data_IF_304196092697
#
_entry.id   IF_304196092697
#
_cell.length_a   1.000
_cell.length_b   1.000
_cell.length_c   1.000
_cell.angle_alpha   90.00
_cell.angle_beta   90.00
_cell.angle_gamma   90.00
#
_symmetry.space_group_name_H-M   'P 1'
#
loop_
_entity.id
_entity.type
_entity.pdbx_description
1 polymer ?
#
# COMPACT_ATOMS: atom_id res chain seq x y z
N UNK A 1 -20.15 25.44 -14.29
CA UNK A 1 -18.77 25.24 -15.07
C UNK A 1 -18.92 24.37 -15.90
N UNK A 2 -18.66 24.05 -17.41
CA UNK A 2 -18.93 23.53 -18.72
C UNK A 2 -17.26 22.26 -18.83
N UNK A 3 -16.30 23.09 -18.28
CA UNK A 3 -15.11 22.14 -18.81
C UNK A 3 -14.84 22.11 -17.07
N UNK A 4 -13.54 21.22 -17.00
CA UNK A 4 -12.51 21.02 -15.99
C UNK A 4 -11.17 20.55 -16.17
N UNK A 5 -10.27 20.73 -15.57
CA UNK A 5 -9.07 20.29 -15.46
C UNK A 5 -8.26 20.18 -14.40
N UNK A 6 -7.34 18.82 -14.42
CA UNK A 6 -7.10 18.57 -12.68
C UNK A 6 -5.41 19.78 -12.71
N UNK A 7 -5.74 20.61 -11.81
CA UNK A 7 -4.11 21.50 -11.91
C UNK A 7 -3.58 21.18 -10.83
N UNK A 8 -3.13 21.91 -9.64
CA UNK A 8 -1.98 21.48 -8.99
C UNK A 8 -2.41 20.03 -7.90
N UNK A 9 -1.24 18.88 -7.97
CA UNK A 9 -2.13 18.29 -7.03
C UNK A 9 -0.47 17.74 -6.38
N UNK A 10 -0.14 18.08 -5.07
CA UNK A 10 1.01 17.67 -4.19
C UNK A 10 0.59 16.67 -3.25
N UNK A 11 1.38 15.81 -2.87
CA UNK A 11 1.53 14.65 -2.30
C UNK A 11 2.05 15.14 -0.88
N UNK A 12 1.70 15.03 0.61
CA UNK A 12 2.47 15.21 1.49
C UNK A 12 2.03 13.69 2.56
N UNK A 13 3.23 13.65 3.84
CA UNK A 13 2.89 12.87 4.14
C UNK A 13 3.13 13.43 5.67
N UNK A 14 2.15 12.72 7.00
CA UNK A 14 2.46 13.16 8.26
C UNK A 14 3.03 11.82 8.81
N UNK A 15 3.60 11.90 9.72
CA UNK A 15 4.92 11.15 10.40
C UNK A 15 3.45 10.91 11.65
N UNK A 16 2.93 9.68 11.96
CA UNK A 16 1.88 9.08 12.99
C UNK A 16 3.04 9.32 14.61
N UNK A 17 3.55 10.08 15.15
CA UNK A 17 4.23 10.39 15.98
C UNK A 17 2.88 11.39 17.28
N UNK A 18 3.55 12.14 18.20
CA UNK A 18 2.73 12.34 18.82
C UNK A 18 3.14 13.93 18.90
N UNK A 19 3.38 14.33 18.19
CA UNK A 19 3.53 15.63 17.16
C UNK A 19 3.34 15.59 15.87
N UNK A 20 2.32 15.52 15.28
CA UNK A 20 1.71 15.39 13.58
C UNK A 20 2.76 16.44 13.25
N UNK A 21 4.02 16.19 12.33
CA UNK A 21 4.43 17.12 11.76
C UNK A 21 4.22 16.51 10.04
N UNK A 22 4.66 17.67 9.24
CA UNK A 22 4.51 17.47 7.96
C UNK A 22 6.06 17.47 7.45
N UNK A 23 6.41 16.07 7.34
CA UNK A 23 7.83 16.09 6.91
C UNK A 23 8.16 16.44 5.55
N UNK A 24 7.86 15.53 4.44
CA UNK A 24 8.04 15.65 2.95
C UNK A 24 6.81 15.67 2.26
N UNK A 25 6.73 16.41 0.86
CA UNK A 25 6.00 16.72 -0.12
C UNK A 25 6.40 16.57 -1.48
N UNK A 26 5.86 16.21 -2.30
CA UNK A 26 6.46 16.17 -3.35
C UNK A 26 5.21 16.64 -4.61
N UNK A 27 5.21 17.19 -5.64
CA UNK A 27 4.01 17.90 -6.60
C UNK A 27 4.26 16.58 -7.78
N UNK A 28 2.58 16.40 -7.83
CA UNK A 28 2.56 15.30 -9.27
C UNK A 28 2.25 16.65 -10.36
N UNK A 29 1.35 17.16 -10.20
CA UNK A 29 0.81 17.93 -11.11
C UNK A 29 1.06 19.59 -11.11
N UNK A 30 1.71 20.81 -11.62
CA UNK A 30 1.74 21.83 -11.30
C UNK A 30 0.45 22.27 -11.44
N UNK A 31 0.58 24.16 -11.36
CA UNK A 31 -0.90 24.89 -11.39
C UNK A 31 -1.66 24.64 -12.90
N UNK A 32 -0.73 23.90 -14.39
CA UNK A 32 -0.94 24.52 -15.51
C UNK A 32 -1.70 22.21 -15.63
N UNK A 33 -1.76 22.05 -14.51
CA UNK A 33 -2.10 20.73 -15.01
C UNK A 33 -0.85 19.58 -15.80
N UNK A 34 0.23 20.24 -15.73
CA UNK A 34 1.28 19.29 -16.05
C UNK A 34 1.96 18.11 -15.48
N UNK A 35 2.12 17.23 -15.78
CA UNK A 35 2.98 16.33 -14.87
C UNK A 35 4.32 16.51 -14.99
N UNK A 36 5.09 16.95 -13.26
CA UNK A 36 6.03 16.46 -13.07
C UNK A 36 7.66 15.66 -14.04
N UNK A 37 8.01 15.80 -14.73
CA UNK A 37 9.48 15.18 -15.14
C UNK A 37 10.19 14.17 -14.49
N UNK A 38 10.21 14.51 -12.82
CA UNK A 38 10.82 14.07 -11.97
C UNK A 38 10.31 12.69 -11.77
N UNK A 39 8.75 12.62 -11.89
CA UNK A 39 8.14 11.39 -11.57
C UNK A 39 7.55 10.78 -12.61
N UNK A 40 7.87 10.97 -13.99
CA UNK A 40 7.69 9.72 -14.53
C UNK A 40 7.54 8.37 -14.50
N UNK A 41 8.69 7.88 -13.33
CA UNK A 41 8.29 6.06 -12.55
C UNK A 41 6.98 6.14 -12.02
N UNK A 42 7.05 7.30 -11.37
CA UNK A 42 5.55 6.75 -10.48
C UNK A 42 4.20 7.02 -11.77
N UNK A 43 4.19 8.23 -12.30
CA UNK A 43 3.17 8.62 -13.20
C UNK A 43 3.42 8.86 -14.79
N UNK A 44 3.05 7.22 -15.04
CA UNK A 44 3.55 6.94 -16.46
C UNK A 44 3.01 8.18 -17.93
N UNK A 45 1.69 8.12 -17.53
CA UNK A 45 1.19 9.31 -18.41
C UNK A 45 0.65 10.61 -17.48
N UNK A 46 0.62 11.69 -18.43
CA UNK A 46 0.23 13.00 -18.24
C UNK A 46 -1.60 13.20 -17.75
N UNK A 47 -1.98 13.65 -17.05
CA UNK A 47 -3.56 13.19 -17.13
C UNK A 47 -3.95 13.41 -18.41
N UNK A 48 -6.00 12.69 -18.49
CA UNK A 48 -6.54 13.24 -19.54
C UNK A 48 -7.39 13.14 -19.04
N UNK A 49 -8.22 13.77 -20.38
CA UNK A 49 -9.71 14.22 -20.09
C UNK A 49 -10.87 13.23 -20.11
N UNK A 50 -11.33 13.23 -19.71
CA UNK A 50 -12.84 11.72 -20.49
C UNK A 50 -13.53 12.42 -20.80
N UNK A 51 -14.30 13.45 -20.24
CA UNK A 51 -15.41 14.38 -20.45
C UNK A 51 -15.23 15.84 -20.31
N UNK A 52 -15.93 16.47 -20.38
CA UNK A 52 -15.69 18.10 -20.26
C UNK A 52 -15.54 18.19 -19.05
N UNK A 53 -15.94 17.34 -17.91
CA UNK A 53 -16.24 17.55 -16.43
C UNK A 53 -15.11 16.62 -15.76
N UNK A 54 -14.90 15.28 -16.46
CA UNK A 54 -14.13 14.33 -15.88
C UNK A 54 -12.42 14.27 -16.51
N UNK A 55 -11.82 13.81 -15.58
CA UNK A 55 -10.17 13.87 -15.79
C UNK A 55 -9.59 12.94 -14.40
N UNK A 56 -8.97 12.05 -15.73
CA UNK A 56 -8.20 11.38 -14.27
C UNK A 56 -6.69 11.30 -14.57
N UNK A 57 -6.33 11.16 -13.55
CA UNK A 57 -4.60 11.29 -13.23
C UNK A 57 -4.64 9.63 -12.59
N UNK A 58 -3.74 9.27 -13.25
CA UNK A 58 -2.97 7.77 -13.04
C UNK A 58 -1.78 7.62 -12.30
N UNK A 59 -1.58 7.14 -11.13
CA UNK A 59 -0.07 7.24 -10.97
C UNK A 59 0.20 6.03 -10.03
N UNK A 60 1.62 5.13 -9.64
CA UNK A 60 2.01 3.76 -8.80
C UNK A 60 1.96 4.52 -7.43
N UNK A 61 1.56 3.78 -6.69
CA UNK A 61 1.35 3.38 -5.15
C UNK A 61 2.99 3.80 -5.42
N UNK A 62 3.63 4.43 -3.98
CA UNK A 62 4.69 5.00 -3.60
C UNK A 62 4.80 5.03 -2.08
N UNK A 63 5.73 5.06 -1.55
CA UNK A 63 6.31 5.82 -0.05
C UNK A 63 7.33 6.53 -0.34
N UNK A 64 7.50 7.61 0.78
CA UNK A 64 8.71 8.23 0.52
C UNK A 64 9.85 7.29 1.56
N UNK A 65 10.90 7.94 1.40
CA UNK A 65 12.48 7.11 1.95
C UNK A 65 11.97 6.69 3.47
N UNK A 66 11.35 7.63 4.32
CA UNK A 66 11.07 7.84 5.78
C UNK A 66 10.09 7.50 6.35
N UNK A 67 9.10 7.53 5.68
CA UNK A 67 7.68 7.12 5.70
C UNK A 67 7.35 5.46 5.97
N UNK A 68 6.50 5.50 7.52
CA UNK A 68 5.99 4.12 7.53
C UNK A 68 4.55 3.97 7.14
N UNK A 69 4.03 2.51 7.24
CA UNK A 69 2.75 2.04 6.80
C UNK A 69 1.79 2.61 7.31
N UNK A 70 2.57 3.37 8.99
CA UNK A 70 1.18 3.51 10.31
C UNK A 70 1.57 5.21 10.28
N UNK A 71 1.85 5.88 8.71
CA UNK A 71 1.98 7.16 8.52
C UNK A 71 0.92 7.52 7.96
N UNK A 72 0.09 9.07 7.79
CA UNK A 72 -0.80 8.99 6.74
C UNK A 72 -0.05 9.88 5.75
N UNK A 73 -0.27 9.92 4.09
CA UNK A 73 -0.47 10.48 3.11
C UNK A 73 -1.64 11.43 2.90
N UNK A 74 -1.65 12.85 2.62
CA UNK A 74 -2.57 13.59 1.92
C UNK A 74 -1.87 14.04 0.73
N UNK A 75 -2.67 13.73 -0.09
CA UNK A 75 -2.96 14.61 -1.25
C UNK A 75 -4.07 15.87 -1.86
N UNK A 76 -3.51 16.57 -1.76
CA UNK A 76 -3.84 18.11 -2.10
C UNK A 76 -4.20 18.07 -3.51
N UNK A 77 -5.39 17.95 -3.95
CA UNK A 77 -5.72 18.06 -5.33
C UNK A 77 -6.40 19.63 -5.57
N UNK A 78 -5.93 20.42 -6.56
CA UNK A 78 -6.97 21.60 -6.98
C UNK A 78 -7.34 21.45 -8.12
N UNK A 79 -8.58 21.60 -8.47
CA UNK A 79 -9.29 21.25 -9.42
C UNK A 79 -10.11 22.81 -10.10
N UNK A 80 -9.49 22.96 -11.47
CA UNK A 80 -10.34 24.77 -11.90
C UNK A 80 -11.28 23.73 -12.90
N UNK A 81 -12.49 24.59 -12.84
CA UNK A 81 -13.48 24.50 -13.68
C UNK A 81 -13.63 26.46 -14.36
N UNK A 82 -13.96 25.80 -15.56
CA UNK A 82 -13.56 27.31 -16.78
C UNK A 82 -15.26 27.08 -17.61
N UNK A 83 -15.72 28.22 -17.66
CA UNK A 83 -16.78 28.51 -18.84
C UNK A 83 -16.39 27.89 -20.18
N UNK A 84 -15.34 28.03 -20.57
CA UNK A 84 -14.64 27.61 -22.34
C UNK A 84 -13.81 26.81 -21.79
N UNK A 85 -13.81 25.51 -23.26
CA UNK A 85 -13.13 24.78 -23.19
C UNK A 85 -11.60 25.15 -23.25
N UNK A 86 -10.79 26.74 -24.21
CA UNK A 86 -9.54 27.09 -24.21
C UNK A 86 -9.37 27.53 -22.69
N UNK A 87 -10.14 27.83 -22.02
CA UNK A 87 -9.35 27.89 -20.13
C UNK A 87 -8.92 26.66 -19.67
N UNK A 88 -9.56 25.50 -20.10
CA UNK A 88 -8.95 24.23 -19.72
C UNK A 88 -8.30 23.23 -20.42
N UNK A 89 -7.63 23.82 -21.48
CA UNK A 89 -6.37 23.45 -22.33
C UNK A 89 -5.44 22.95 -21.89
N UNK A 90 -4.80 21.83 -21.54
CA UNK A 90 -3.76 21.31 -21.25
C UNK A 90 -2.26 21.95 -21.79
N UNK A 91 -1.61 22.67 -21.85
CA UNK A 91 -0.78 22.70 -23.00
C UNK A 91 0.82 22.23 -21.91
N UNK A 92 0.87 21.15 -21.63
CA UNK A 92 1.97 20.99 -21.08
C UNK A 92 3.57 21.09 -22.27
N UNK A 93 4.67 21.66 -21.90
CA UNK A 93 5.93 21.63 -22.80
C UNK A 93 5.95 20.17 -23.21
N UNK A 94 6.40 19.51 -24.16
CA UNK A 94 7.27 17.97 -24.13
C UNK A 94 8.24 18.91 -24.46
N UNK A 95 9.39 18.25 -23.63
CA UNK A 95 10.82 18.19 -23.68
C UNK A 95 11.97 19.58 -24.47
N UNK A 96 12.58 20.59 -23.30
CA UNK A 96 13.70 21.28 -24.22
C UNK A 96 12.79 22.60 -24.51
N UNK A 97 11.45 22.88 -24.16
CA UNK A 97 11.11 24.53 -24.53
C UNK A 97 11.26 25.39 -23.65
N UNK A 98 11.88 26.41 -23.72
CA UNK A 98 12.46 27.64 -23.34
C UNK A 98 11.17 28.27 -22.91
N UNK A 99 11.01 28.03 -21.17
CA UNK A 99 10.19 28.63 -20.39
C UNK A 99 10.05 30.34 -21.13
N UNK A 100 8.82 30.51 -22.21
CA UNK A 100 8.06 32.11 -22.18
C UNK A 100 7.33 31.98 -21.11
N UNK A 101 7.73 32.95 -20.53
CA UNK A 101 6.47 33.76 -19.42
C UNK A 101 5.09 33.29 -19.86
N UNK A 102 4.10 32.09 -19.64
CA UNK A 102 2.50 32.49 -20.19
C UNK A 102 2.44 33.97 -19.74
N UNK A 103 1.49 34.45 -20.79
CA UNK A 103 0.44 35.47 -20.52
C UNK A 103 -0.25 34.98 -19.12
N UNK A 104 -0.28 36.18 -18.22
CA UNK A 104 -1.19 36.18 -17.04
C UNK A 104 -2.56 35.83 -18.08
N UNK A 105 -3.58 34.76 -17.58
CA UNK A 105 -4.76 34.54 -18.20
C UNK A 105 -5.63 35.33 -16.82
N UNK A 106 -6.22 35.97 -17.56
CA UNK A 106 -7.53 36.78 -16.94
C UNK A 106 -8.32 35.84 -16.34
N UNK A 107 -8.43 35.10 -15.78
CA UNK A 107 -8.80 34.33 -14.38
C UNK A 107 -10.49 34.43 -14.18
N UNK A 108 -11.21 35.60 -14.96
CA UNK A 108 -12.51 36.03 -14.62
C UNK A 108 -13.69 35.37 -15.43
N UNK A 109 -13.16 33.88 -15.53
CA UNK A 109 -14.13 32.79 -16.30
C UNK A 109 -13.89 31.48 -15.29
N UNK A 110 -12.93 31.08 -15.03
CA UNK A 110 -12.70 30.42 -13.83
C UNK A 110 -12.56 29.63 -12.52
N UNK A 111 -12.40 28.88 -11.70
CA UNK A 111 -13.02 28.98 -10.15
C UNK A 111 -12.35 27.91 -10.30
N UNK A 112 -10.99 27.92 -8.77
CA UNK A 112 -10.57 26.89 -8.39
C UNK A 112 -11.32 26.49 -6.83
N UNK A 113 -11.48 24.61 -6.89
CA UNK A 113 -11.74 24.07 -5.72
C UNK A 113 -10.17 23.03 -5.25
N UNK A 114 -10.29 23.12 -4.12
CA UNK A 114 -9.41 22.85 -3.29
C UNK A 114 -9.88 21.19 -2.23
N UNK A 115 -9.42 19.91 -2.61
CA UNK A 115 -9.67 18.77 -1.76
C UNK A 115 -8.87 18.07 -1.23
N UNK A 116 -8.83 17.57 -0.26
CA UNK A 116 -7.61 16.82 1.02
C UNK A 116 -7.68 15.59 0.83
N UNK A 117 -7.10 14.51 0.07
CA UNK A 117 -7.68 13.48 0.22
C UNK A 117 -6.77 12.50 1.19
N UNK A 118 -7.00 11.78 2.29
CA UNK A 118 -6.14 11.13 2.94
C UNK A 118 -6.35 9.83 3.49
N UNK A 119 -4.94 8.77 3.18
CA UNK A 119 -4.85 7.39 3.11
C UNK A 119 -3.71 6.89 3.47
N UNK A 120 -3.43 5.78 3.65
CA UNK A 120 -2.21 4.73 3.94
C UNK A 120 -1.62 3.98 2.95
N UNK A 121 -0.63 3.88 2.38
CA UNK A 121 -0.07 3.24 1.79
C UNK A 121 0.59 1.65 2.57
N UNK A 122 0.16 0.81 2.15
CA UNK A 122 0.44 -0.90 2.84
C UNK A 122 1.27 -1.37 1.69
N UNK A 123 2.30 -1.98 2.42
CA UNK A 123 2.96 -3.05 1.61
C UNK A 123 2.35 -4.44 1.51
N UNK A 124 2.62 -5.15 0.20
CA UNK A 124 2.14 -6.21 0.37
C UNK A 124 3.00 -6.95 1.31
N UNK A 125 2.41 -7.77 2.21
CA UNK A 125 2.95 -9.31 3.07
C UNK A 125 3.48 -9.59 2.22
N UNK A 126 4.79 -9.84 2.46
CA UNK A 126 5.96 -10.71 1.59
C UNK A 126 5.03 -12.26 1.90
N UNK A 127 4.68 -12.84 1.14
CA UNK A 127 4.30 -14.35 1.51
C UNK A 127 5.32 -15.19 1.78
N UNK A 128 5.78 -14.99 3.36
CA UNK A 128 6.22 -15.71 3.98
C UNK A 128 5.06 -16.60 5.37
N UNK A 129 3.71 -16.59 5.44
CA UNK A 129 2.70 -17.07 6.04
C UNK A 129 2.53 -18.47 5.36
N UNK A 130 2.89 -19.19 4.52
CA UNK A 130 2.99 -20.11 3.85
C UNK A 130 3.90 -21.20 4.35
N UNK A 131 5.09 -21.06 5.22
CA UNK A 131 5.94 -21.42 5.83
C UNK A 131 5.78 -22.04 7.51
N UNK A 132 4.68 -21.15 8.01
CA UNK A 132 4.38 -21.48 9.15
C UNK A 132 3.01 -22.07 9.79
N UNK A 133 2.32 -22.19 8.71
CA UNK A 133 0.98 -22.75 7.91
C UNK A 133 1.20 -23.91 8.01
N UNK A 134 2.13 -24.64 7.06
CA UNK A 134 2.97 -25.62 6.81
C UNK A 134 3.82 -26.64 7.99
N UNK A 135 4.47 -25.43 9.07
CA UNK A 135 5.31 -26.58 10.08
C UNK A 135 4.30 -26.26 10.97
N UNK A 136 3.27 -25.68 11.16
CA UNK A 136 2.02 -26.28 12.40
C UNK A 136 1.34 -27.44 11.86
N UNK A 137 0.88 -27.40 10.76
CA UNK A 137 0.18 -28.49 10.21
C UNK A 137 1.16 -30.32 10.00
N UNK A 138 2.55 -30.31 10.11
CA UNK A 138 3.41 -31.25 10.19
C UNK A 138 3.94 -31.61 12.15
N UNK A 139 3.98 -30.63 13.00
CA UNK A 139 4.44 -30.49 14.07
C UNK A 139 3.39 -31.38 15.40
N UNK A 140 2.03 -31.01 15.09
CA UNK A 140 1.20 -31.48 15.39
C UNK A 140 0.63 -32.97 15.48
N UNK A 141 0.88 -33.78 14.14
CA UNK A 141 0.60 -34.92 13.95
C UNK A 141 1.81 -35.71 14.33
N UNK A 142 3.28 -35.32 14.29
CA UNK A 142 4.44 -35.91 15.10
C UNK A 142 3.96 -35.61 16.03
N UNK A 143 3.99 -35.24 17.04
CA UNK A 143 3.64 -35.32 18.09
C UNK A 143 2.41 -36.30 18.76
N UNK A 144 1.65 -36.17 18.20
CA UNK A 144 0.76 -37.18 18.68
C UNK A 144 1.07 -38.70 18.42
N UNK A 145 1.40 -39.19 17.15
CA UNK A 145 2.30 -40.21 16.78
C UNK A 145 3.64 -40.46 17.99
N UNK A 146 4.34 -39.62 17.85
CA UNK A 146 4.72 -40.20 19.55
C UNK A 146 4.36 -40.34 20.78
N UNK A 147 3.48 -39.56 21.34
CA UNK A 147 2.90 -40.15 22.57
C UNK A 147 2.12 -41.47 22.13
N UNK A 148 1.84 -41.96 20.69
CA UNK A 148 0.87 -43.03 21.26
C UNK A 148 1.76 -44.85 20.88
N UNK A 149 3.48 -44.30 20.29
CA UNK A 149 4.20 -45.10 20.49
C UNK A 149 4.61 -45.34 21.94
N UNK A 150 4.98 -44.12 22.82
CA UNK A 150 5.08 -44.08 24.04
C UNK A 150 4.48 -44.96 24.92
N UNK A 151 3.08 -44.71 24.85
CA UNK A 151 1.72 -45.59 25.78
C UNK A 151 2.03 -46.95 25.17
N UNK A 152 2.25 -47.58 23.99
CA UNK A 152 2.38 -48.94 23.32
C UNK A 152 3.47 -49.85 24.40
N UNK A 153 4.52 -48.38 24.79
CA UNK A 153 5.79 -49.74 24.81
C UNK A 153 5.96 -49.26 26.25
N UNK A 154 5.16 -48.42 26.94
CA UNK A 154 4.67 -48.75 28.35
C UNK A 154 3.56 -49.51 28.65
N UNK A 155 2.47 -50.12 27.63
CA UNK A 155 1.65 -51.21 27.67
C UNK A 155 2.38 -52.76 27.93
N UNK A 156 3.91 -52.41 26.94
CA UNK A 156 4.15 -53.94 26.97
C UNK A 156 5.65 -54.14 28.04
N UNK A 157 6.13 -53.08 28.24
CA UNK A 157 6.65 -53.23 29.70
C UNK A 157 5.68 -53.81 30.70
N UNK A 158 4.95 -53.18 31.26
CA UNK A 158 3.88 -53.70 32.50
C UNK A 158 3.41 -55.04 32.01
N UNK A 159 3.08 -55.53 30.51
CA UNK A 159 2.68 -56.76 30.32
C UNK A 159 3.71 -57.60 30.83
N UNK A 160 5.22 -57.66 30.06
CA UNK A 160 6.15 -58.18 30.70
C UNK A 160 6.18 -58.44 32.05
N UNK A 161 6.67 -57.12 32.70
CA UNK A 161 6.58 -57.33 34.12
C UNK A 161 5.69 -58.35 34.91
N UNK A 162 4.08 -57.76 34.72
CA UNK A 162 3.48 -58.62 35.08
C UNK A 162 3.55 -60.19 34.72
N UNK A 163 3.94 -60.77 33.51
CA UNK A 163 4.19 -61.75 33.05
C UNK A 163 5.04 -62.62 33.65
N UNK A 164 6.79 -61.53 34.10
CA UNK A 164 7.51 -62.34 34.91
C UNK A 164 7.56 -62.28 36.56
N UNK A 165 6.53 -61.71 36.83
CA UNK A 165 5.97 -61.70 38.27
C UNK A 165 5.19 -63.41 38.66
N UNK A 166 4.27 -63.39 37.68
CA UNK A 166 3.57 -64.69 37.64
C UNK A 166 4.70 -66.06 37.55
N UNK A 167 5.69 -65.61 36.55
CA UNK A 167 6.43 -66.74 36.59
C UNK A 167 7.32 -67.06 37.81
N UNK A 168 7.73 -66.33 38.37
CA UNK A 168 8.23 -66.16 39.70
C UNK A 168 7.09 -66.76 41.15
N UNK A 169 6.22 -66.16 40.97
CA UNK A 169 5.16 -66.79 41.99
C UNK A 169 4.63 -68.36 41.30
N UNK A 170 5.03 -68.84 40.31
CA UNK A 170 4.48 -70.14 39.68
C UNK A 170 5.63 -71.60 40.30
N UNK A 171 7.30 -70.68 40.44
CA UNK A 171 8.15 -71.87 40.80
C UNK A 171 8.64 -71.48 42.08
N UNK A 172 7.88 -70.78 43.05
CA UNK A 172 8.28 -70.87 44.63
C UNK A 172 6.95 -71.75 45.36
N UNK A 173 6.44 -72.79 45.16
CA UNK A 173 5.50 -73.77 45.75
C UNK A 173 6.59 -75.20 45.83
#
# INVERSE_FOLDING_TARGET
WKYSRVSDVTISYIENKRRKKFMNSVWILDSNGCLNPNLREICKREQYRVSPLESYLIFEAFMFDNMKETDQMIMTVKVTGCMEGSDCILNCPGGHVRKTRSPQATHNNTIDWHNDISFRVVLPERANSTTISRANHMIIPSILSFLVLVAIVALLCTIKVLKNQRKIKTMGI
#
